data_IF_990128547039
#
_entry.id   IF_990128547039
#
_cell.length_a   1.000
_cell.length_b   1.000
_cell.length_c   1.000
_cell.angle_alpha   90.00
_cell.angle_beta   90.00
_cell.angle_gamma   90.00
#
_symmetry.space_group_name_H-M   'P 1'
#
loop_
_entity.id
_entity.type
_entity.pdbx_description
1 polymer ?
#
# COMPACT_ATOMS: atom_id res chain seq x y z
N UNK A 1 13.34 33.51 48.77
CA UNK A 1 12.90 34.83 48.58
C UNK A 1 12.86 34.97 47.04
N UNK A 2 11.53 35.22 46.78
CA UNK A 2 11.00 35.60 45.74
C UNK A 2 11.75 36.01 44.09
N UNK A 3 11.30 35.19 43.07
CA UNK A 3 11.24 36.02 41.87
C UNK A 3 10.39 35.47 41.17
N UNK A 4 9.23 36.25 41.02
CA UNK A 4 7.94 35.56 40.10
C UNK A 4 7.70 35.89 38.58
N UNK A 5 7.82 34.64 38.18
CA UNK A 5 6.49 34.51 36.77
C UNK A 5 6.55 35.94 35.85
N UNK A 6 7.18 35.95 34.24
CA UNK A 6 6.22 35.80 33.68
C UNK A 6 6.59 35.40 32.44
N UNK A 7 6.28 33.77 32.61
CA UNK A 7 6.56 32.14 31.09
C UNK A 7 4.89 32.28 31.13
N UNK A 8 3.78 32.47 31.88
CA UNK A 8 2.41 32.15 32.20
C UNK A 8 1.57 33.06 31.39
N UNK A 9 1.72 33.81 31.51
CA UNK A 9 1.57 35.35 30.89
C UNK A 9 1.36 35.57 28.87
N UNK A 10 2.74 34.69 28.46
CA UNK A 10 2.59 34.64 27.10
C UNK A 10 2.05 33.44 26.27
N UNK A 11 1.79 32.72 27.24
CA UNK A 11 0.60 30.53 26.75
C UNK A 11 -0.88 32.07 26.56
N UNK A 12 -0.97 32.62 27.89
CA UNK A 12 -3.09 32.91 27.61
C UNK A 12 -3.16 33.99 26.75
N UNK A 13 -1.99 34.67 26.56
CA UNK A 13 -2.41 35.39 24.90
C UNK A 13 -2.52 34.99 23.90
N UNK A 14 -2.07 34.23 23.47
CA UNK A 14 -2.07 33.02 22.42
C UNK A 14 -3.34 32.64 22.33
N UNK A 15 -3.69 32.03 23.51
CA UNK A 15 -5.68 31.82 23.39
C UNK A 15 -6.54 32.49 23.60
N UNK A 16 -6.13 33.81 23.80
CA UNK A 16 -7.11 34.75 23.48
C UNK A 16 -7.45 35.94 22.53
N UNK A 17 -6.22 35.94 21.50
CA UNK A 17 -6.36 36.70 20.06
C UNK A 17 -6.95 36.02 19.45
N UNK A 18 -7.28 34.91 18.74
CA UNK A 18 -7.78 34.49 17.53
C UNK A 18 -9.31 34.15 17.64
N UNK A 19 -9.84 35.06 18.35
CA UNK A 19 -11.41 35.32 18.18
C UNK A 19 -11.81 36.46 17.22
N UNK A 20 -10.83 36.09 15.96
CA UNK A 20 -11.50 36.52 14.80
C UNK A 20 -12.33 35.99 14.09
N UNK A 21 -13.43 36.37 14.09
CA UNK A 21 -14.55 35.73 13.48
C UNK A 21 -14.61 35.82 12.13
N UNK A 22 -13.76 34.61 11.35
CA UNK A 22 -13.89 34.43 9.77
C UNK A 22 -15.14 33.33 10.28
N UNK A 23 -16.16 34.16 9.51
CA UNK A 23 -17.06 33.73 9.07
C UNK A 23 -16.82 32.37 8.26
N UNK A 24 -15.94 31.38 8.67
CA UNK A 24 -16.29 29.95 7.97
C UNK A 24 -17.62 29.64 7.76
N UNK A 25 -18.07 29.52 6.49
CA UNK A 25 -19.62 28.76 6.69
C UNK A 25 -18.75 26.84 7.04
N UNK A 26 -18.68 26.68 8.20
CA UNK A 26 -18.41 25.20 7.94
C UNK A 26 -19.57 24.53 6.46
N UNK A 27 -18.33 24.54 5.26
CA UNK A 27 -19.37 24.02 4.33
C UNK A 27 -19.19 22.35 4.56
N UNK A 28 -19.73 22.09 5.89
CA UNK A 28 -19.79 20.46 5.29
C UNK A 28 -20.24 19.70 4.56
N UNK A 29 -19.55 18.23 4.37
CA UNK A 29 -19.71 18.20 2.78
C UNK A 29 -21.12 17.59 3.07
N UNK A 30 -21.46 17.56 1.40
CA UNK A 30 -22.94 16.92 0.89
C UNK A 30 -23.45 15.13 2.05
N UNK A 31 -24.98 15.39 1.82
CA UNK A 31 -24.83 14.10 2.69
C UNK A 31 -24.80 13.17 1.55
N UNK A 32 -24.63 13.43 0.39
CA UNK A 32 -24.37 11.84 -1.02
C UNK A 32 -22.52 11.79 -0.81
N UNK A 33 -21.75 13.28 -0.74
CA UNK A 33 -20.24 13.09 -0.32
C UNK A 33 -20.13 11.63 0.84
N UNK A 34 -20.50 11.95 2.24
CA UNK A 34 -20.61 10.45 2.83
C UNK A 34 -21.16 9.29 2.79
N UNK A 35 -22.43 9.50 1.74
CA UNK A 35 -22.69 7.95 1.25
C UNK A 35 -21.77 7.60 -0.02
N UNK A 36 -21.12 8.12 -0.18
CA UNK A 36 -20.09 7.66 -1.73
C UNK A 36 -18.78 7.49 -0.80
N UNK A 37 -18.34 8.02 0.03
CA UNK A 37 -17.11 7.90 0.87
C UNK A 37 -17.18 6.97 1.82
N UNK A 38 -18.24 6.38 2.52
CA UNK A 38 -18.45 5.09 2.65
C UNK A 38 -18.71 3.91 2.25
N UNK A 39 -18.74 4.30 0.94
CA UNK A 39 -19.25 3.30 -0.25
C UNK A 39 -17.56 3.10 -0.74
N UNK A 40 -16.62 3.71 -0.77
CA UNK A 40 -15.61 4.00 -1.33
C UNK A 40 -14.36 3.16 -0.12
N UNK A 41 -14.40 3.64 1.22
CA UNK A 41 -14.06 3.09 1.97
C UNK A 41 -14.32 1.20 2.28
N UNK A 42 -15.60 0.92 1.73
CA UNK A 42 -15.76 -0.44 2.15
C UNK A 42 -15.03 -1.26 0.99
N UNK A 43 -14.96 -0.41 0.23
CA UNK A 43 -13.81 -0.80 -1.10
C UNK A 43 -12.70 -1.29 -0.71
N UNK A 44 -12.08 -0.34 0.02
CA UNK A 44 -10.60 -0.30 0.35
C UNK A 44 -10.62 -1.03 1.34
N UNK A 45 -11.31 -1.20 2.59
CA UNK A 45 -11.51 -2.11 3.72
C UNK A 45 -11.36 -3.49 3.28
N UNK A 46 -12.61 -4.16 2.25
CA UNK A 46 -12.25 -5.27 1.03
C UNK A 46 -11.15 -5.51 0.56
N UNK A 47 -10.25 -4.61 -0.07
CA UNK A 47 -9.39 -4.82 -0.57
C UNK A 47 -8.08 -5.10 0.35
N UNK A 48 -8.26 -4.29 1.49
CA UNK A 48 -6.82 -4.25 2.91
C UNK A 48 -7.05 -6.29 3.45
N UNK A 49 -8.50 -6.34 3.62
CA UNK A 49 -9.03 -7.49 4.12
C UNK A 49 -8.41 -9.07 3.00
N UNK A 50 -8.46 -8.36 1.95
CA UNK A 50 -8.53 -9.89 1.19
C UNK A 50 -6.94 -9.61 1.02
N UNK A 51 -6.09 -8.66 0.86
CA UNK A 51 -4.56 -8.45 0.81
C UNK A 51 -3.66 -9.14 2.17
N UNK A 52 -4.51 -9.10 2.99
CA UNK A 52 -4.12 -9.62 4.54
C UNK A 52 -4.25 -11.02 4.74
N UNK A 53 -4.89 -11.78 3.97
CA UNK A 53 -5.07 -13.49 4.24
C UNK A 53 -3.91 -13.67 3.09
N UNK A 54 -3.45 -12.84 2.34
CA UNK A 54 -2.56 -13.77 0.92
C UNK A 54 -1.03 -12.88 1.18
N UNK A 55 -0.34 -13.19 2.88
CA UNK A 55 0.77 -12.38 3.20
C UNK A 55 1.81 -13.71 3.79
N UNK A 56 2.87 -13.76 3.32
CA UNK A 56 3.47 -13.24 2.00
C UNK A 56 2.51 -13.39 0.63
N UNK A 57 3.22 -12.52 0.16
CA UNK A 57 1.71 -11.87 -0.88
C UNK A 57 1.57 -13.17 -2.43
N UNK A 58 0.40 -13.57 -2.51
CA UNK A 58 -0.18 -14.59 -3.72
C UNK A 58 0.29 -14.00 -5.10
N UNK A 59 0.85 -15.12 -5.84
CA UNK A 59 0.68 -14.96 -6.95
C UNK A 59 -0.42 -15.18 -8.05
N UNK A 60 -0.07 -14.43 -8.94
CA UNK A 60 -0.98 -15.17 -10.66
C UNK A 60 -2.63 -14.81 -10.35
N UNK A 61 -3.72 -15.36 -10.18
CA UNK A 61 -4.93 -14.98 -10.73
C UNK A 61 -5.41 -14.69 -9.74
N UNK A 62 -5.30 -14.84 -8.08
CA UNK A 62 -5.66 -14.16 -6.68
C UNK A 62 -4.42 -12.48 -7.06
N UNK A 63 -3.73 -12.82 -7.28
CA UNK A 63 -3.43 -11.06 -7.51
C UNK A 63 -3.49 -10.43 -8.95
N UNK A 64 -4.61 -10.43 -9.66
CA UNK A 64 -4.79 -10.23 -10.79
C UNK A 64 -6.68 -9.82 -10.58
N UNK A 65 -7.23 -10.20 -9.60
CA UNK A 65 -8.45 -9.89 -9.04
C UNK A 65 -8.19 -9.36 -7.66
N UNK A 66 -6.92 -9.24 -7.20
CA UNK A 66 -6.86 -8.15 -6.42
C UNK A 66 -6.76 -6.95 -7.02
N UNK A 67 -5.74 -6.90 -7.86
CA UNK A 67 -5.33 -5.95 -8.60
C UNK A 67 -6.90 -4.85 -9.28
N UNK A 68 -7.47 -5.68 -9.98
CA UNK A 68 -8.74 -5.19 -10.29
C UNK A 68 -9.69 -4.32 -9.62
N UNK A 69 -10.18 -4.78 -7.93
CA UNK A 69 -10.75 -4.67 -6.87
C UNK A 69 -10.10 -3.46 -6.54
N UNK A 70 -8.76 -3.49 -6.18
CA UNK A 70 -7.96 -2.13 -5.94
C UNK A 70 -7.92 -0.97 -6.84
N UNK A 71 -7.53 -1.09 -7.82
CA UNK A 71 -7.96 -0.31 -8.97
C UNK A 71 -9.27 0.35 -8.96
N UNK A 72 -10.47 -0.21 -8.52
CA UNK A 72 -11.96 -0.42 -8.11
C UNK A 72 -11.78 0.91 -7.24
N UNK A 73 -11.33 0.42 -5.99
CA UNK A 73 -11.16 1.31 -4.96
C UNK A 73 -10.84 2.46 -4.87
N UNK A 74 -9.33 2.79 -5.58
CA UNK A 74 -8.71 3.59 -5.73
C UNK A 74 -9.42 5.04 -7.22
N UNK A 75 -10.06 4.21 -7.63
CA UNK A 75 -10.89 4.96 -8.64
C UNK A 75 -12.30 5.67 -8.06
N UNK A 76 -13.15 4.91 -7.19
CA UNK A 76 -13.84 5.48 -6.08
C UNK A 76 -13.33 6.66 -5.48
N UNK A 77 -12.11 6.60 -4.69
CA UNK A 77 -11.52 7.33 -3.91
C UNK A 77 -11.53 8.68 -4.70
N UNK A 78 -10.91 8.69 -5.96
CA UNK A 78 -10.57 9.65 -6.65
C UNK A 78 -11.85 10.01 -6.85
N UNK A 79 -12.90 9.82 -6.97
CA UNK A 79 -14.40 10.57 -7.71
C UNK A 79 -14.86 11.34 -6.55
N UNK A 80 -14.00 11.09 -5.01
CA UNK A 80 -14.86 12.03 -3.76
C UNK A 80 -14.65 13.31 -4.31
N UNK A 81 -15.26 14.44 -3.79
CA UNK A 81 -14.83 15.88 -4.22
C UNK A 81 -15.32 16.21 -2.87
N UNK A 82 -14.49 16.89 -1.70
CA UNK A 82 -15.34 17.80 -1.00
C UNK A 82 -14.49 18.55 -0.46
N UNK A 83 -13.93 20.17 -0.87
CA UNK A 83 -13.00 20.85 -0.32
C UNK A 83 -12.40 20.71 0.74
N UNK A 84 -13.24 20.41 1.84
CA UNK A 84 -12.79 20.87 3.19
C UNK A 84 -12.21 19.09 3.53
N UNK A 85 -12.01 18.09 2.59
CA UNK A 85 -11.32 16.89 3.19
C UNK A 85 -10.65 16.76 1.93
N UNK A 86 -10.16 17.65 1.44
CA UNK A 86 -9.17 17.35 0.02
C UNK A 86 -8.21 17.21 0.75
N UNK A 87 -7.49 17.25 1.54
CA UNK A 87 -5.84 17.14 2.41
C UNK A 87 -5.86 14.96 2.67
N UNK A 88 -7.45 15.28 3.20
CA UNK A 88 -7.34 13.63 3.96
C UNK A 88 -7.75 12.86 2.54
N UNK A 89 -8.23 13.26 1.62
CA UNK A 89 -8.72 12.47 0.20
C UNK A 89 -7.53 12.67 -0.58
N UNK A 90 -6.64 13.26 -0.38
CA UNK A 90 -5.10 13.25 -1.03
C UNK A 90 -4.44 12.11 -0.64
N UNK A 91 -4.18 12.41 0.52
CA UNK A 91 -3.39 11.10 1.36
C UNK A 91 -3.92 9.96 1.06
N UNK A 92 -5.16 9.27 1.64
CA UNK A 92 -6.07 8.07 0.68
C UNK A 92 -5.77 7.74 -0.61
N UNK A 93 -5.72 8.37 -1.53
CA UNK A 93 -5.52 8.42 -3.05
C UNK A 93 -4.15 7.73 -2.85
N UNK A 94 -2.89 8.64 -2.34
CA UNK A 94 -1.57 8.27 -2.28
C UNK A 94 -1.57 6.68 -1.93
N UNK A 95 -2.12 6.53 -0.72
CA UNK A 95 -1.92 5.33 -0.22
C UNK A 95 -2.19 3.69 -0.88
N UNK A 96 -3.53 4.31 -1.34
CA UNK A 96 -4.33 3.36 -1.90
C UNK A 96 -3.60 3.01 -3.41
N UNK A 97 -2.88 4.22 -3.80
CA UNK A 97 -1.98 3.96 -5.61
C UNK A 97 -0.71 3.19 -4.99
N UNK A 98 -0.26 3.49 -4.12
CA UNK A 98 0.65 2.84 -3.65
C UNK A 98 0.51 1.14 -3.22
N UNK A 99 -0.20 0.90 -1.89
CA UNK A 99 -1.04 -0.48 -2.53
C UNK A 99 -1.22 -0.98 -3.81
N UNK A 100 -2.20 -0.58 -4.57
CA UNK A 100 -2.55 -0.96 -5.82
C UNK A 100 -1.19 -1.25 -6.86
N UNK A 101 -0.18 -0.40 -6.73
CA UNK A 101 1.23 -0.44 -7.40
C UNK A 101 1.60 -2.02 -7.11
N UNK A 102 1.65 -2.04 -5.92
CA UNK A 102 2.16 -3.21 -5.07
C UNK A 102 1.35 -4.56 -5.80
N UNK A 103 -0.08 -4.41 -5.67
CA UNK A 103 -0.62 -5.65 -5.91
C UNK A 103 -0.31 -5.78 -7.22
N UNK A 104 -0.57 -4.71 -8.04
CA UNK A 104 -0.48 -4.91 -9.90
C UNK A 104 1.26 -5.37 -10.07
N UNK A 105 1.91 -4.80 -9.43
CA UNK A 105 3.51 -5.58 -10.01
C UNK A 105 3.39 -7.38 -9.94
N UNK A 106 2.53 -7.82 -8.79
CA UNK A 106 2.55 -9.30 -8.39
C UNK A 106 1.91 -9.58 -9.31
N UNK A 107 0.77 -9.07 -10.18
CA UNK A 107 0.00 -9.52 -10.80
C UNK A 107 0.36 -9.62 -13.04
N UNK A 108 1.69 -8.63 -12.67
CA UNK A 108 2.44 -8.83 -13.62
C UNK A 108 3.11 -10.03 -14.83
N UNK A 109 3.86 -9.59 -14.99
CA UNK A 109 5.16 -10.84 -16.27
C UNK A 109 5.41 -11.32 -14.83
N UNK A 110 6.25 -10.86 -13.88
CA UNK A 110 7.06 -11.40 -12.60
C UNK A 110 6.17 -11.96 -11.62
N UNK A 111 4.98 -12.00 -11.52
CA UNK A 111 4.16 -12.82 -10.83
C UNK A 111 3.69 -13.58 -11.19
N UNK A 112 3.08 -14.00 -12.79
CA UNK A 112 2.88 -15.19 -13.70
C UNK A 112 4.49 -16.25 -13.47
N UNK A 113 5.98 -15.19 -13.71
CA UNK A 113 6.48 -16.26 -13.72
C UNK A 113 6.99 -16.68 -12.06
N UNK A 114 6.72 -16.28 -11.11
CA UNK A 114 6.52 -16.96 -9.92
C UNK A 114 6.02 -18.49 -9.76
N UNK A 115 4.76 -18.22 -10.89
CA UNK A 115 3.81 -19.72 -10.88
C UNK A 115 4.61 -20.61 -11.47
N UNK A 116 5.56 -20.05 -12.22
CA UNK A 116 6.45 -20.89 -13.07
C UNK A 116 7.48 -21.60 -12.09
N UNK A 117 8.12 -20.90 -11.35
CA UNK A 117 9.10 -21.37 -10.81
C UNK A 117 9.01 -21.91 -9.24
N UNK A 118 7.61 -21.88 -9.13
CA UNK A 118 7.00 -22.91 -8.31
C UNK A 118 6.97 -24.38 -8.43
N UNK A 119 6.44 -24.21 -10.01
CA UNK A 119 6.22 -25.60 -10.50
C UNK A 119 7.36 -26.34 -11.14
N UNK A 120 8.28 -25.98 -10.53
CA UNK A 120 9.88 -26.93 -10.55
C UNK A 120 10.55 -27.29 -9.46
N UNK A 121 11.00 -28.23 -9.28
CA UNK A 121 12.04 -28.52 -8.37
C UNK A 121 13.46 -28.01 -9.04
N UNK A 122 13.25 -26.84 -8.23
CA UNK A 122 15.32 -26.34 -8.47
C UNK A 122 16.02 -26.15 -7.51
N UNK A 123 15.68 -26.33 -6.05
CA UNK A 123 16.36 -26.01 -4.92
C UNK A 123 18.05 -26.50 -4.61
N UNK A 124 18.55 -27.25 -5.27
CA UNK A 124 19.77 -27.16 -5.85
C UNK A 124 20.38 -26.39 -6.59
N UNK A 125 19.70 -25.39 -7.44
CA UNK A 125 20.69 -24.93 -8.76
C UNK A 125 20.17 -22.87 -8.10
N UNK A 126 19.43 -23.15 -6.96
CA UNK A 126 19.02 -21.12 -7.14
C UNK A 126 18.78 -21.62 -5.28
N UNK A 127 19.81 -21.30 -4.91
CA UNK A 127 19.98 -21.15 -3.27
C UNK A 127 19.11 -20.32 -2.46
N UNK A 128 18.62 -19.53 -3.25
CA UNK A 128 17.43 -18.20 -3.37
C UNK A 128 15.98 -18.81 -2.47
N UNK A 129 15.62 -19.95 -3.40
CA UNK A 129 14.41 -20.72 -3.19
C UNK A 129 14.34 -21.77 -1.35
N UNK A 130 15.40 -21.26 -0.85
CA UNK A 130 15.47 -21.22 1.04
C UNK A 130 14.53 -20.40 1.12
N UNK A 131 14.32 -19.49 1.08
CA UNK A 131 12.99 -18.06 1.28
C UNK A 131 11.70 -18.37 0.56
N UNK A 132 11.43 -19.54 0.12
CA UNK A 132 10.44 -19.53 -0.48
C UNK A 132 9.19 -20.63 0.59
N UNK A 133 8.27 -19.48 0.84
CA UNK A 133 7.40 -20.26 1.79
C UNK A 133 6.35 -21.26 1.35
N UNK A 134 6.98 -22.49 1.06
CA UNK A 134 6.47 -24.02 1.01
C UNK A 134 4.83 -23.64 1.23
N UNK A 135 4.47 -23.36 2.58
CA UNK A 135 2.60 -23.29 2.99
C UNK A 135 2.21 -22.02 2.21
N UNK A 136 2.57 -21.04 1.81
CA UNK A 136 1.84 -20.21 1.15
C UNK A 136 2.36 -19.94 -0.51
N UNK A 137 2.93 -20.84 -0.72
CA UNK A 137 3.47 -20.96 -2.54
C UNK A 137 3.92 -19.37 -2.70
N UNK A 138 4.66 -19.02 -2.25
CA UNK A 138 5.74 -16.89 -2.02
C UNK A 138 6.51 -17.06 -1.70
N UNK A 139 7.10 -16.26 -2.45
CA UNK A 139 8.63 -15.61 -1.86
C UNK A 139 8.45 -14.90 -0.29
N UNK A 140 9.12 -15.08 0.65
CA UNK A 140 9.20 -14.14 1.69
C UNK A 140 10.43 -13.14 1.08
N UNK A 141 10.09 -12.23 2.45
CA UNK A 141 10.74 -10.77 2.03
C UNK A 141 12.26 -11.15 1.87
N UNK A 142 12.87 -11.63 2.54
CA UNK A 142 14.25 -12.29 2.21
C UNK A 142 14.49 -12.66 1.10
N UNK A 143 13.34 -13.59 0.11
CA UNK A 143 13.88 -13.50 -1.28
C UNK A 143 14.20 -12.21 -2.25
N UNK A 144 13.51 -11.40 -1.58
CA UNK A 144 13.60 -9.58 -2.19
C UNK A 144 14.99 -8.87 -1.58
N UNK A 145 15.41 -9.22 -0.63
CA UNK A 145 15.90 -8.55 0.42
C UNK A 145 17.68 -9.01 0.76
N UNK A 146 17.71 -10.22 0.68
CA UNK A 146 18.73 -11.26 1.08
C UNK A 146 19.87 -11.65 -0.31
N UNK A 147 19.02 -12.55 -0.76
CA UNK A 147 19.64 -12.96 -1.66
C UNK A 147 18.74 -12.84 -3.15
N UNK A 148 18.40 -11.31 -3.55
CA UNK A 148 18.04 -10.69 -4.98
C UNK A 148 19.10 -11.29 -6.10
N UNK A 149 20.45 -10.84 -5.74
CA UNK A 149 21.12 -11.50 -6.96
C UNK A 149 20.83 -12.80 -7.40
N UNK A 150 20.63 -13.95 -6.40
CA UNK A 150 20.04 -15.19 -6.68
C UNK A 150 18.92 -15.15 -7.48
N UNK A 151 17.67 -14.35 -7.02
CA UNK A 151 16.52 -14.03 -7.36
C UNK A 151 16.39 -13.41 -9.00
N UNK A 152 17.72 -12.58 -9.33
CA UNK A 152 17.33 -11.87 -10.67
C UNK A 152 17.89 -13.10 -11.72
N UNK A 153 18.81 -14.08 -11.08
CA UNK A 153 19.38 -14.75 -12.10
C UNK A 153 18.25 -16.17 -12.25
N UNK A 154 17.92 -16.24 -11.51
CA UNK A 154 16.56 -17.45 -11.74
C UNK A 154 15.72 -16.87 -12.18
N UNK A 155 14.95 -15.30 -11.95
CA UNK A 155 13.99 -15.09 -12.87
C UNK A 155 14.49 -14.52 -14.44
N UNK A 156 15.85 -14.13 -14.54
CA UNK A 156 16.71 -14.25 -15.88
C UNK A 156 16.24 -15.69 -16.38
N UNK A 157 16.98 -17.04 -15.73
CA UNK A 157 16.96 -18.00 -16.56
C UNK A 157 15.59 -18.92 -16.65
N UNK A 158 14.48 -18.39 -15.97
CA UNK A 158 13.45 -19.50 -16.34
C UNK A 158 12.40 -18.44 -16.70
N UNK A 159 12.79 -17.48 -16.70
CA UNK A 159 11.60 -16.81 -17.37
C UNK A 159 11.68 -15.30 -18.28
N UNK A 160 13.30 -15.48 -18.69
CA UNK A 160 13.95 -14.16 -19.39
C UNK A 160 13.75 -12.82 -18.82
N UNK A 161 14.97 -11.88 -19.59
CA UNK A 161 15.38 -10.80 -19.29
C UNK A 161 14.56 -9.80 -19.35
N UNK A 162 13.47 -9.93 -20.11
CA UNK A 162 12.32 -8.79 -20.02
C UNK A 162 11.48 -9.11 -18.54
N UNK A 163 11.09 -10.08 -17.96
CA UNK A 163 10.42 -10.35 -16.72
C UNK A 163 11.57 -9.69 -15.50
N UNK A 164 12.53 -10.84 -15.85
CA UNK A 164 13.94 -9.48 -15.07
C UNK A 164 13.60 -7.97 -15.22
N UNK A 165 13.82 -7.85 -16.14
CA UNK A 165 13.67 -5.82 -16.33
C UNK A 165 12.26 -5.23 -15.06
N UNK A 166 11.09 -6.57 -15.68
CA UNK A 166 9.90 -5.97 -14.87
C UNK A 166 10.18 -5.82 -13.30
N UNK A 167 10.88 -7.20 -12.84
CA UNK A 167 11.20 -7.07 -11.51
C UNK A 167 11.92 -6.17 -11.00
N UNK A 168 13.26 -5.71 -11.66
CA UNK A 168 13.94 -4.64 -10.97
C UNK A 168 13.19 -3.33 -11.06
N UNK A 169 12.42 -3.42 -12.21
CA UNK A 169 11.98 -1.97 -11.62
C UNK A 169 10.47 -2.03 -10.97
N UNK A 170 10.06 -2.74 -10.48
CA UNK A 170 8.86 -2.91 -9.22
C UNK A 170 9.73 -3.24 -7.71
N UNK A 171 10.97 -3.51 -8.00
CA UNK A 171 11.89 -3.58 -6.57
C UNK A 171 10.85 -3.31 -5.41
N UNK A 172 11.12 -1.86 -5.60
CA UNK A 172 10.59 -0.84 -4.63
C UNK A 172 8.82 -1.49 -3.48
N UNK A 173 8.57 -1.62 -4.94
CA UNK A 173 7.11 -1.61 -4.36
C UNK A 173 7.09 -3.36 -3.79
N UNK A 174 8.13 -4.35 -4.32
CA UNK A 174 8.09 -6.01 -3.54
C UNK A 174 8.54 -5.81 -2.26
N UNK A 175 9.33 -4.88 -2.23
CA UNK A 175 9.72 -4.37 -0.61
C UNK A 175 8.78 -3.78 0.54
N UNK A 176 8.18 -2.73 -0.27
CA UNK A 176 7.02 -1.73 0.57
C UNK A 176 6.07 -2.93 1.33
N UNK A 177 5.66 -3.55 0.55
CA UNK A 177 4.33 -4.44 0.12
C UNK A 177 4.77 -5.55 1.09
N UNK A 178 5.82 -6.23 1.21
CA UNK A 178 6.64 -7.51 1.88
C UNK A 178 6.59 -7.26 2.95
N UNK A 179 6.45 -5.86 4.02
CA UNK A 179 7.34 -5.60 5.02
C UNK A 179 5.75 -4.66 6.10
N UNK A 180 5.36 -4.27 5.34
CA UNK A 180 4.46 -3.06 6.13
C UNK A 180 3.18 -3.44 6.46
N UNK A 181 2.77 -3.39 7.54
CA UNK A 181 1.71 -3.35 8.25
C UNK A 181 0.62 -2.12 7.80
N UNK A 182 -0.08 -2.66 6.55
CA UNK A 182 -1.16 -0.86 6.38
C UNK A 182 -2.26 -1.07 7.18
N UNK A 183 -2.05 0.02 8.30
CA UNK A 183 -3.26 -0.42 9.31
C UNK A 183 -3.05 1.40 9.74
N UNK A 184 -3.36 2.62 8.73
CA UNK A 184 -4.20 3.62 8.83
C UNK A 184 -5.24 4.18 7.91
N UNK A 185 -6.31 3.15 7.92
CA UNK A 185 -7.42 3.56 6.95
C UNK A 185 -8.81 2.87 7.75
N UNK A 186 -8.99 3.37 8.44
CA UNK A 186 -10.02 3.20 9.66
C UNK A 186 -10.12 3.99 10.77
N UNK A 187 -9.96 5.89 10.63
CA UNK A 187 -10.77 6.42 11.53
C UNK A 187 -11.25 7.78 10.52
#
# INVERSE_FOLDING_TARGET
MFFHIPVLSIVLLFVLSNVSQSSFISSDCSADFFSKENACNSLTLDVIREWAKYKPMTVGSTADMLSVTCMKALECTKSLNCPEKNAMISTKIAELAELCSGIRAFSGSFGKCLEIIRSRDMSDEYPCLVWWNNSDDSPTCEFFTTDYECAEMMVENQCGGDVLKSMRRNKSLFWSNSGAPYLLIAE
#
